data_IF_864940070315
#
_entry.id   IF_864940070315
#
_cell.length_a   1.000
_cell.length_b   1.000
_cell.length_c   1.000
_cell.angle_alpha   90.00
_cell.angle_beta   90.00
_cell.angle_gamma   90.00
#
_symmetry.space_group_name_H-M   'P 1'
#
loop_
_entity.id
_entity.type
_entity.pdbx_description
1 polymer ?
#
# COMPACT_ATOMS: atom_id res chain seq x y z
N UNK A 1 -8.83 -10.87 19.89
CA UNK A 1 -9.27 -10.61 18.06
C UNK A 1 -10.09 -11.74 17.86
N UNK A 2 -10.41 -13.10 18.17
CA UNK A 2 -11.28 -13.87 17.97
C UNK A 2 -13.26 -13.10 18.67
N UNK A 3 -13.12 -12.31 19.37
CA UNK A 3 -14.34 -12.17 19.98
C UNK A 3 -15.02 -10.81 19.48
N UNK A 4 -14.29 -10.35 18.24
CA UNK A 4 -14.47 -9.44 17.54
C UNK A 4 -15.53 -9.31 16.41
N UNK A 5 -14.60 -10.73 15.39
CA UNK A 5 -15.19 -11.38 14.32
C UNK A 5 -16.52 -11.75 14.57
N UNK A 6 -16.47 -12.62 15.83
CA UNK A 6 -18.03 -12.80 16.06
C UNK A 6 -19.28 -11.77 16.42
N UNK A 7 -18.79 -10.95 16.69
CA UNK A 7 -19.99 -9.69 17.32
C UNK A 7 -20.53 -9.43 15.91
N UNK A 8 -20.13 -10.38 14.73
CA UNK A 8 -20.43 -9.15 13.29
C UNK A 8 -21.02 -10.39 12.41
N UNK A 9 -20.87 -11.79 12.79
CA UNK A 9 -21.95 -12.90 12.35
C UNK A 9 -21.26 -13.30 11.10
N UNK A 10 -19.50 -13.03 11.11
CA UNK A 10 -18.44 -13.31 9.79
C UNK A 10 -18.46 -14.61 9.68
N UNK A 11 -18.27 -16.00 8.55
CA UNK A 11 -18.22 -17.18 8.96
C UNK A 11 -16.73 -17.26 9.16
N UNK A 12 -16.75 -18.15 10.08
CA UNK A 12 -15.14 -19.00 10.21
C UNK A 12 -13.85 -18.74 9.31
N UNK A 13 -14.10 -18.31 8.00
CA UNK A 13 -12.78 -18.44 6.86
C UNK A 13 -12.41 -17.04 7.14
N UNK A 14 -13.60 -15.85 8.04
CA UNK A 14 -12.57 -14.55 8.26
C UNK A 14 -11.71 -14.48 8.91
N UNK A 15 -11.45 -15.74 9.55
CA UNK A 15 -9.92 -15.48 10.23
C UNK A 15 -8.67 -15.56 9.50
N UNK A 16 -8.72 -15.35 8.71
CA UNK A 16 -7.23 -15.28 7.15
C UNK A 16 -6.39 -14.58 7.98
N UNK A 17 -4.97 -14.71 7.53
CA UNK A 17 -4.44 -13.23 7.78
C UNK A 17 -4.68 -12.62 6.90
N UNK A 18 -4.80 -11.27 6.72
CA UNK A 18 -5.54 -10.17 6.28
C UNK A 18 -3.98 -10.11 5.65
N UNK A 19 -3.01 -9.66 5.87
CA UNK A 19 -1.53 -9.19 5.63
C UNK A 19 -0.60 -10.35 5.26
N UNK A 20 -0.66 -9.99 3.45
CA UNK A 20 0.48 -11.31 2.92
C UNK A 20 1.78 -10.50 2.53
N UNK A 21 2.83 -11.41 2.97
CA UNK A 21 4.21 -11.41 2.82
C UNK A 21 4.31 -11.47 1.22
N UNK A 22 4.32 -12.60 0.49
CA UNK A 22 3.85 -12.99 -0.86
C UNK A 22 2.82 -12.17 -1.76
N UNK A 23 3.27 -11.89 -2.46
CA UNK A 23 2.54 -10.99 -3.51
C UNK A 23 1.59 -12.01 -4.47
N UNK A 24 2.29 -13.47 -4.51
CA UNK A 24 1.31 -14.50 -5.25
C UNK A 24 -0.11 -14.62 -3.82
N UNK A 25 0.27 -14.81 -2.84
CA UNK A 25 -0.82 -15.23 -2.28
C UNK A 25 -1.44 -14.44 -1.40
N UNK A 26 -1.28 -12.99 -2.07
CA UNK A 26 -2.23 -12.04 -2.06
C UNK A 26 -2.86 -11.95 -3.52
N UNK A 27 -2.60 -12.76 -4.49
CA UNK A 27 -3.25 -12.13 -5.77
C UNK A 27 -4.22 -13.16 -5.68
N UNK A 28 -4.01 -14.44 -5.08
CA UNK A 28 -5.01 -15.56 -4.97
C UNK A 28 -6.28 -15.31 -4.46
N UNK A 29 -6.26 -14.16 -3.45
CA UNK A 29 -7.61 -13.99 -2.71
C UNK A 29 -8.53 -12.43 -3.04
N UNK A 30 -7.95 -11.38 -4.33
CA UNK A 30 -7.94 -10.09 -4.66
C UNK A 30 -9.38 -10.74 -5.46
N UNK A 31 -10.54 -9.95 -5.15
CA UNK A 31 -11.65 -10.43 -6.30
C UNK A 31 -11.17 -8.99 -7.92
N UNK A 32 -11.68 -9.89 -8.50
CA UNK A 32 -11.78 -9.20 -9.71
C UNK A 32 -12.05 -8.50 -9.85
N UNK A 33 -12.08 -7.28 -11.17
CA UNK A 33 -12.35 -5.92 -11.39
C UNK A 33 -12.67 -5.16 -10.47
N UNK A 34 -11.79 -5.33 -9.37
CA UNK A 34 -11.58 -4.19 -8.53
C UNK A 34 -10.49 -3.45 -8.11
N UNK A 35 -10.40 -2.27 -8.41
CA UNK A 35 -8.94 -1.08 -7.68
C UNK A 35 -8.14 -1.55 -6.51
N UNK A 36 -6.48 -1.55 -6.47
CA UNK A 36 -5.87 -1.53 -5.54
C UNK A 36 -5.48 -0.71 -5.61
N UNK A 37 -5.12 -0.17 -4.25
CA UNK A 37 -4.76 1.38 -3.39
C UNK A 37 -3.01 0.92 -2.65
N UNK A 38 -2.01 1.89 -3.18
CA UNK A 38 -0.94 2.07 -2.64
C UNK A 38 -0.80 2.69 -1.44
N UNK A 39 0.38 2.19 -0.93
CA UNK A 39 0.30 3.52 0.13
C UNK A 39 2.16 3.79 0.52
N UNK A 40 2.82 4.91 0.25
CA UNK A 40 3.87 5.06 0.80
C UNK A 40 4.07 5.87 2.11
N UNK A 41 4.52 4.75 3.19
CA UNK A 41 4.76 5.36 4.87
C UNK A 41 5.84 6.34 4.92
N UNK A 42 5.88 7.26 4.49
CA UNK A 42 6.97 8.48 5.10
C UNK A 42 6.97 8.89 6.65
N UNK A 43 8.06 9.44 6.88
CA UNK A 43 7.71 10.21 8.35
C UNK A 43 6.82 10.84 8.64
N UNK A 44 6.41 11.93 7.77
CA UNK A 44 5.54 13.37 7.82
C UNK A 44 4.53 13.11 7.26
N UNK A 45 4.54 12.03 6.23
CA UNK A 45 3.44 11.98 5.39
C UNK A 45 3.04 10.65 5.04
N UNK A 46 1.96 10.20 4.27
CA UNK A 46 1.48 9.13 3.78
C UNK A 46 1.13 9.27 2.29
N UNK A 47 1.62 8.68 1.34
CA UNK A 47 1.36 8.84 0.04
C UNK A 47 0.41 7.75 -0.41
N UNK A 48 -0.79 8.59 -1.53
CA UNK A 48 -1.96 7.33 -1.81
C UNK A 48 -2.00 7.77 -2.78
N UNK A 49 -1.73 6.32 -3.59
CA UNK A 49 -2.09 6.05 -5.19
C UNK A 49 -3.26 5.27 -5.06
N UNK A 50 -4.21 4.88 -6.53
CA UNK A 50 -4.98 3.89 -6.43
C UNK A 50 -5.19 3.29 -8.24
N UNK A 51 -5.18 1.88 -8.16
CA UNK A 51 -5.47 2.28 -9.75
C UNK A 51 -6.48 1.82 -10.25
N UNK A 52 -7.15 1.50 -11.70
CA UNK A 52 -7.96 1.21 -12.78
C UNK A 52 -8.77 0.26 -11.67
N UNK A 53 -10.09 -0.31 -12.36
CA UNK A 53 -10.46 -1.90 -11.97
C UNK A 53 -9.36 -3.06 -12.48
N UNK A 54 -9.23 -2.55 -13.85
CA UNK A 54 -8.23 -3.81 -14.21
C UNK A 54 -7.10 -3.79 -14.22
N UNK A 55 -6.59 -3.11 -12.99
CA UNK A 55 -4.79 -2.78 -12.21
C UNK A 55 -4.18 -3.05 -13.41
N UNK A 56 -4.43 -1.89 -14.74
CA UNK A 56 -3.56 -1.45 -15.28
C UNK A 56 -2.55 -0.56 -15.16
N UNK A 57 -2.95 0.60 -14.66
CA UNK A 57 -2.07 1.85 -13.88
C UNK A 57 -3.00 2.67 -12.76
N UNK A 58 -1.21 3.09 -12.38
CA UNK A 58 -1.18 3.39 -10.96
C UNK A 58 -1.55 4.96 -11.08
N UNK A 59 -2.17 5.44 -10.30
CA UNK A 59 -2.58 7.17 -10.31
C UNK A 59 -2.29 7.90 -8.86
N UNK A 60 -1.68 8.95 -8.64
CA UNK A 60 -1.49 9.74 -7.71
C UNK A 60 -2.67 9.89 -7.23
N UNK A 61 -3.34 10.01 -5.97
CA UNK A 61 -4.76 10.25 -5.46
C UNK A 61 -4.37 11.31 -4.79
N UNK A 62 -3.64 11.25 -3.32
CA UNK A 62 -3.49 12.00 -2.02
C UNK A 62 -2.50 12.15 -1.30
N UNK A 63 -2.08 13.21 -0.39
CA UNK A 63 -0.89 12.92 0.30
C UNK A 63 -1.79 13.28 1.86
N UNK A 64 -1.59 12.25 2.72
CA UNK A 64 -2.00 12.68 4.04
C UNK A 64 -0.71 13.09 4.97
N UNK A 65 -1.21 14.16 5.90
CA UNK A 65 -0.35 14.13 7.05
C UNK A 65 -0.29 13.42 8.10
N UNK A 66 1.00 13.05 8.43
CA UNK A 66 1.32 11.77 9.51
C UNK A 66 0.55 12.51 10.90
N UNK A 67 -0.10 11.72 11.76
CA UNK A 67 -0.15 12.54 13.06
C UNK A 67 -0.17 11.29 14.09
N UNK A 68 -1.10 10.57 14.72
CA UNK A 68 -1.17 9.49 15.28
C UNK A 68 -1.92 8.31 14.67
N UNK A 69 -1.04 7.38 14.53
CA UNK A 69 -2.16 5.74 13.98
C UNK A 69 -3.65 6.00 13.99
N UNK A 70 -4.19 6.33 15.02
CA UNK A 70 -5.84 6.31 15.08
C UNK A 70 -6.18 7.53 13.81
N UNK A 71 -5.81 8.07 13.77
CA UNK A 71 -6.21 9.75 13.06
C UNK A 71 -5.61 9.51 11.51
N UNK A 72 -4.72 8.87 11.24
CA UNK A 72 -3.80 8.67 10.12
C UNK A 72 -4.74 7.74 9.43
N UNK A 73 -5.24 6.29 10.19
CA UNK A 73 -6.34 5.20 10.03
C UNK A 73 -7.31 5.82 9.36
N UNK A 74 -8.21 6.73 10.20
CA UNK A 74 -9.52 7.01 9.90
C UNK A 74 -9.21 7.86 8.18
N UNK A 75 -8.17 9.05 8.54
CA UNK A 75 -8.25 9.10 6.95
C UNK A 75 -8.11 8.61 5.99
N UNK A 76 -7.26 7.56 6.30
CA UNK A 76 -7.37 6.56 5.11
C UNK A 76 -9.03 5.84 4.55
N UNK A 77 -9.31 5.51 6.07
CA UNK A 77 -10.37 4.92 5.53
C UNK A 77 -11.78 5.52 4.83
N UNK A 78 -11.20 6.74 5.44
CA UNK A 78 -12.48 7.97 4.40
C UNK A 78 -12.19 8.04 3.03
N UNK A 79 -10.57 8.19 2.52
CA UNK A 79 -10.11 8.12 1.20
C UNK A 79 -9.79 6.73 0.53
N UNK A 80 -10.20 5.60 1.20
CA UNK A 80 -10.54 4.43 0.53
C UNK A 80 -11.96 3.74 0.61
N UNK A 81 -12.88 4.25 1.22
CA UNK A 81 -14.36 4.37 1.26
C UNK A 81 -14.96 4.51 0.12
N UNK A 82 -14.71 5.66 -0.49
CA UNK A 82 -14.83 6.79 -1.82
C UNK A 82 -14.24 6.08 -3.00
N UNK A 83 -13.73 4.26 -3.43
CA UNK A 83 -13.04 3.17 -3.92
C UNK A 83 -13.77 2.24 -3.92
N UNK A 84 -13.98 1.61 -4.79
CA UNK A 84 -14.11 -0.04 -4.73
C UNK A 84 -12.63 -0.44 -4.54
N UNK A 85 -12.17 -0.46 -3.89
CA UNK A 85 -10.76 -1.29 -3.50
C UNK A 85 -10.54 -2.62 -3.13
N UNK A 86 -10.06 -3.92 -3.90
CA UNK A 86 -9.99 -4.90 -3.11
C UNK A 86 -8.63 -5.25 -2.13
N UNK A 87 -7.54 -4.46 -2.30
CA UNK A 87 -6.46 -4.65 -1.26
C UNK A 87 -5.57 -3.20 -1.62
N UNK A 88 -4.44 -3.44 -0.59
CA UNK A 88 -3.75 -2.32 -0.51
C UNK A 88 -2.03 -3.21 -0.79
N UNK A 89 -1.04 -1.88 -1.39
CA UNK A 89 0.00 -2.54 -1.79
C UNK A 89 0.77 -1.72 -0.71
N UNK A 90 1.64 -2.09 0.68
CA UNK A 90 2.41 -0.80 0.98
C UNK A 90 3.87 -1.34 0.61
N UNK A 91 4.75 0.16 0.48
CA UNK A 91 6.04 0.13 0.15
C UNK A 91 6.92 -0.32 1.63
N UNK A 92 7.66 -1.23 1.05
CA UNK A 92 8.40 -1.69 2.27
C UNK A 92 9.94 -1.04 1.77
N UNK A 93 10.59 -0.14 2.59
CA UNK A 93 11.82 0.20 2.53
C UNK A 93 12.62 -0.41 3.06
N UNK A 94 13.54 -1.50 2.16
CA UNK A 94 14.75 -2.48 2.46
C UNK A 94 15.39 -1.59 2.24
N UNK A 95 16.63 -2.19 3.22
CA UNK A 95 17.94 -1.74 2.82
C UNK A 95 18.57 -2.46 1.39
N UNK A 96 19.57 -1.75 0.88
CA UNK A 96 20.10 -1.76 -0.17
C UNK A 96 20.87 -3.82 0.06
N UNK A 97 21.10 -3.64 1.29
CA UNK A 97 21.70 -5.35 1.46
C UNK A 97 20.13 -6.15 1.21
N UNK A 98 19.20 -6.18 1.65
CA UNK A 98 18.27 -6.80 1.93
C UNK A 98 17.39 -7.06 3.23
N UNK A 99 18.09 -6.01 4.57
CA UNK A 99 18.03 -6.19 5.55
C UNK A 99 17.22 -5.21 5.68
N UNK A 100 15.86 -5.44 6.85
CA UNK A 100 14.67 -5.09 6.76
C UNK A 100 15.80 -4.00 8.99
N UNK A 101 15.67 -2.34 8.53
CA UNK A 101 15.73 -1.60 9.54
C UNK A 101 14.39 -1.30 10.32
N UNK A 102 14.80 -0.01 11.02
CA UNK A 102 13.50 -0.09 11.75
C UNK A 102 11.99 0.90 10.56
N UNK A 103 12.56 1.19 9.64
CA UNK A 103 11.75 1.84 8.81
C UNK A 103 10.60 0.64 8.07
N UNK A 104 11.10 -0.63 7.94
CA UNK A 104 10.33 -1.92 7.77
C UNK A 104 9.44 -2.42 8.64
N UNK A 105 10.05 -2.22 9.99
CA UNK A 105 9.82 -2.52 11.17
C UNK A 105 8.34 -1.72 11.62
N UNK A 106 8.32 -0.62 11.14
CA UNK A 106 7.47 0.85 11.35
C UNK A 106 6.41 0.07 10.10
N UNK A 107 6.33 0.08 8.88
CA UNK A 107 5.32 -0.41 8.21
C UNK A 107 4.81 -1.49 8.41
N UNK A 108 5.48 -2.56 8.88
CA UNK A 108 5.05 -3.90 9.51
C UNK A 108 3.89 -3.99 10.50
N UNK A 109 4.08 -3.11 11.64
CA UNK A 109 3.56 -2.37 12.33
C UNK A 109 2.52 -1.93 12.35
N UNK A 110 2.46 -0.70 11.25
CA UNK A 110 1.48 0.08 10.42
C UNK A 110 -0.11 -1.17 9.80
N UNK A 111 0.91 -2.09 9.14
CA UNK A 111 0.01 -2.97 8.48
C UNK A 111 -0.86 -3.74 9.46
N UNK A 112 -0.08 -4.68 10.38
CA UNK A 112 -0.74 -5.13 11.41
C UNK A 112 -1.62 -4.58 11.69
N UNK A 113 -1.76 -3.39 12.34
CA UNK A 113 -2.68 -2.60 13.10
C UNK A 113 -3.88 -1.95 12.20
N UNK A 114 -3.49 -1.59 10.80
CA UNK A 114 -4.71 -1.31 9.93
C UNK A 114 -5.54 -2.28 9.64
N UNK A 115 -4.40 -3.76 9.73
CA UNK A 115 -5.35 -5.06 9.69
C UNK A 115 -6.50 -4.94 9.89
N UNK A 116 -7.02 -4.37 11.39
CA UNK A 116 -7.68 -4.93 12.38
C UNK A 116 -8.47 -3.63 12.51
N UNK A 117 -8.73 -2.73 11.45
CA UNK A 117 -9.54 -1.53 10.85
C UNK A 117 -9.88 -1.78 9.15
N UNK A 118 -9.86 -2.72 8.69
CA UNK A 118 -9.60 -2.91 7.18
C UNK A 118 -10.06 -4.10 6.84
N UNK A 119 -11.19 -4.54 6.44
CA UNK A 119 -11.36 -6.16 6.24
C UNK A 119 -11.16 -6.53 4.81
N UNK A 120 -10.11 -6.28 4.19
CA UNK A 120 -9.17 -6.27 2.82
C UNK A 120 -7.85 -6.98 2.77
N UNK A 121 -7.50 -7.54 1.97
CA UNK A 121 -5.63 -7.92 1.74
C UNK A 121 -5.35 -6.73 2.11
N UNK A 122 -4.12 -6.93 2.50
CA UNK A 122 -2.79 -6.02 2.19
C UNK A 122 -1.79 -6.73 2.24
N UNK A 123 -0.66 -6.69 1.15
CA UNK A 123 0.53 -6.73 0.91
C UNK A 123 1.70 -5.56 0.75
N UNK A 124 2.71 -6.57 0.96
CA UNK A 124 4.07 -5.33 0.66
C UNK A 124 4.56 -5.54 -0.62
N UNK A 125 5.10 -4.26 -0.88
CA UNK A 125 5.96 -3.90 -2.18
C UNK A 125 7.54 -3.80 -1.59
N UNK A 126 8.60 -4.72 -2.04
CA UNK A 126 9.79 -4.01 -1.79
C UNK A 126 10.57 -2.73 -2.73
N UNK A 127 10.62 -1.60 -2.03
CA UNK A 127 10.77 -0.43 -2.76
C UNK A 127 12.29 -0.36 -3.53
N UNK A 128 13.32 -1.29 -3.35
CA UNK A 128 13.85 -1.80 -4.34
C UNK A 128 14.20 -2.23 -6.01
N UNK A 129 12.76 -2.98 -6.13
CA UNK A 129 12.37 -3.37 -7.08
C UNK A 129 11.71 -2.47 -8.45
N UNK A 130 11.56 -1.10 -7.50
CA UNK A 130 10.75 -0.05 -8.38
C UNK A 130 12.11 0.90 -8.45
N UNK A 131 11.76 1.46 -10.15
CA UNK A 131 12.68 2.51 -10.24
C UNK A 131 12.65 3.59 -9.27
N UNK A 132 11.77 3.37 -8.55
CA UNK A 132 11.12 5.04 -7.82
C UNK A 132 12.65 5.16 -6.92
N UNK A 133 13.77 4.57 -6.83
CA UNK A 133 14.80 5.43 -6.32
C UNK A 133 15.51 6.21 -7.48
N UNK A 134 15.47 5.90 -8.28
CA UNK A 134 16.22 6.81 -9.55
C UNK A 134 15.29 7.75 -9.62
N UNK A 135 13.49 7.61 -10.16
CA UNK A 135 12.85 9.05 -10.33
C UNK A 135 13.03 9.19 -9.04
N UNK A 136 12.97 9.63 -7.85
CA UNK A 136 12.96 10.43 -7.22
C UNK A 136 14.05 11.15 -6.83
N UNK A 137 15.46 10.48 -7.06
CA UNK A 137 16.83 11.34 -7.20
C UNK A 137 16.23 12.05 -8.43
N UNK A 138 16.11 12.07 -9.86
CA UNK A 138 15.58 12.92 -10.73
C UNK A 138 14.54 14.20 -9.68
N UNK A 139 13.43 13.48 -9.02
CA UNK A 139 11.98 14.56 -8.89
C UNK A 139 13.26 15.87 -8.02
N UNK A 140 14.10 14.75 -6.90
CA UNK A 140 14.37 16.16 -6.23
C UNK A 140 15.69 16.84 -7.12
N UNK A 141 16.32 16.81 -7.96
CA UNK A 141 16.90 17.69 -8.64
C UNK A 141 16.40 18.36 -9.38
N UNK A 142 14.83 18.47 -9.76
CA UNK A 142 14.62 19.68 -10.71
C UNK A 142 13.06 20.57 -10.04
N UNK A 143 12.81 20.54 -8.91
CA UNK A 143 11.64 21.44 -8.06
C UNK A 143 12.00 21.95 -6.60
N UNK A 144 11.39 23.36 -6.51
CA UNK A 144 11.38 24.16 -5.72
C UNK A 144 10.89 23.57 -4.11
N UNK A 145 11.39 23.57 -3.05
CA UNK A 145 11.81 23.14 -1.71
C UNK A 145 10.18 22.87 -1.23
N UNK A 146 9.53 23.86 -1.34
CA UNK A 146 8.00 23.47 -0.66
C UNK A 146 7.20 22.92 -1.32
N UNK A 147 6.86 22.67 -2.85
CA UNK A 147 5.86 22.06 -3.68
C UNK A 147 6.15 20.70 -3.69
N UNK A 148 7.87 20.46 -3.42
CA UNK A 148 8.41 19.04 -3.67
C UNK A 148 7.77 18.19 -2.68
N UNK A 149 7.14 17.89 -0.91
CA UNK A 149 7.17 17.14 0.21
C UNK A 149 5.87 16.73 -0.26
N UNK A 150 4.91 17.50 -1.28
CA UNK A 150 3.56 16.95 -1.32
C UNK A 150 3.05 16.33 -2.76
N UNK A 151 3.83 16.42 -3.30
CA UNK A 151 4.02 15.68 -4.75
C UNK A 151 4.80 14.38 -4.79
N UNK A 152 5.49 14.77 -3.76
CA UNK A 152 6.97 13.36 -3.89
C UNK A 152 6.06 12.19 -3.57
N UNK A 153 5.33 12.05 -2.57
CA UNK A 153 4.59 11.18 -1.40
C UNK A 153 3.85 10.54 -2.40
N UNK A 154 2.72 10.94 -3.25
CA UNK A 154 1.55 10.66 -3.81
C UNK A 154 2.51 9.87 -5.09
N UNK A 155 3.41 10.55 -5.36
CA UNK A 155 3.78 9.94 -6.70
C UNK A 155 4.79 8.53 -6.52
N UNK A 156 5.24 8.79 -4.98
CA UNK A 156 5.83 7.90 -4.80
C UNK A 156 5.50 6.37 -4.27
N UNK A 157 4.15 6.63 -3.90
CA UNK A 157 3.07 5.57 -3.87
C UNK A 157 2.49 4.87 -5.19
N UNK A 158 2.28 5.84 -5.98
CA UNK A 158 2.16 5.57 -7.52
C UNK A 158 3.28 4.53 -8.40
N UNK A 159 4.28 4.80 -8.02
CA UNK A 159 5.34 3.97 -8.61
C UNK A 159 5.18 2.17 -8.01
N UNK A 160 5.32 2.56 -6.35
CA UNK A 160 4.99 1.63 -5.60
C UNK A 160 3.78 1.02 -6.22
N UNK A 161 2.71 0.98 -6.22
CA UNK A 161 1.30 0.38 -6.33
C UNK A 161 1.88 0.15 -8.08
N UNK A 162 2.06 0.70 -9.08
CA UNK A 162 2.52 0.51 -10.61
C UNK A 162 3.49 -0.78 -10.45
N UNK A 163 4.69 -0.51 -9.72
CA UNK A 163 5.31 -2.20 -9.58
C UNK A 163 5.03 -3.65 -9.47
N UNK A 164 3.82 -3.44 -8.21
CA UNK A 164 3.11 -4.21 -7.67
C UNK A 164 1.63 -4.87 -8.93
N UNK A 165 1.37 -3.82 -10.11
CA UNK A 165 0.66 -4.43 -10.97
C UNK A 165 1.01 -4.96 -11.70
N UNK A 166 2.39 -4.50 -12.81
CA UNK A 166 3.07 -5.23 -13.44
C UNK A 166 3.72 -6.73 -12.84
N UNK A 167 3.76 -7.12 -11.72
CA UNK A 167 4.30 -8.19 -11.56
C UNK A 167 3.02 -8.95 -11.39
N UNK A 168 1.78 -8.72 -11.02
CA UNK A 168 0.52 -9.25 -10.89
C UNK A 168 0.36 -9.59 -11.97
N UNK A 169 0.01 -8.40 -12.77
CA UNK A 169 0.41 -8.73 -14.40
C UNK A 169 1.00 -9.91 -14.87
N UNK A 170 2.38 -10.00 -14.79
CA UNK A 170 3.30 -11.00 -15.52
C UNK A 170 3.28 -12.14 -14.56
N UNK A 171 2.59 -12.11 -13.56
CA UNK A 171 2.03 -13.82 -13.01
C UNK A 171 1.15 -14.15 -13.89
N UNK A 172 -0.49 -13.12 -14.33
CA UNK A 172 -1.20 -13.61 -15.30
C UNK A 172 -0.89 -14.64 -15.91
N UNK A 173 -0.06 -14.09 -16.89
CA UNK A 173 0.46 -13.93 -18.10
C UNK A 173 0.98 -15.47 -18.20
N UNK A 174 1.88 -15.75 -17.11
CA UNK A 174 2.95 -16.57 -17.37
C UNK A 174 2.28 -17.73 -16.23
N UNK A 175 1.35 -18.56 -15.65
CA UNK A 175 0.47 -19.02 -14.47
C UNK A 175 1.42 -20.10 -14.35
#
# INVERSE_FOLDING_TARGET
MRLYAKARGLPDWCCKALVYEDISDFAQVLQPMRALAGLDLGTKTIGVAVSDGMRSVATPLETVKRKKFGLDAEALLVILSKRDIAGLVLGLPRNMDGSEGPRCQSTRAFARNFAALWDRPITFWDERLSTVAAERALLEADTTRKRRAEVIDHVAASYILQGALDRLRHMQANP
#
